data_IF_443493418441
#
_entry.id   IF_443493418441
#
_cell.length_a   1.000
_cell.length_b   1.000
_cell.length_c   1.000
_cell.angle_alpha   90.00
_cell.angle_beta   90.00
_cell.angle_gamma   90.00
#
_symmetry.space_group_name_H-M   'P 1'
#
loop_
_entity.id
_entity.type
_entity.pdbx_description
1 polymer ?
#
# COMPACT_ATOMS: atom_id res chain seq x y z
N UNK A 1 -17.04 -5.72 12.70
CA UNK A 1 -15.39 -5.83 13.42
C UNK A 1 -14.73 -4.22 12.98
N UNK A 2 -14.56 -3.57 13.89
CA UNK A 2 -13.53 -1.98 13.57
C UNK A 2 -12.44 -1.91 14.11
N UNK A 3 -11.54 -2.23 12.78
CA UNK A 3 -10.33 -1.72 13.00
C UNK A 3 -9.64 -0.73 13.67
N UNK A 4 -9.02 -0.85 14.60
CA UNK A 4 -8.37 0.67 14.95
C UNK A 4 -7.04 0.96 14.13
N UNK A 5 -6.25 1.96 14.43
CA UNK A 5 -5.11 2.51 14.21
C UNK A 5 -3.93 2.15 13.53
N UNK A 6 -3.87 1.08 15.18
CA UNK A 6 -2.78 0.30 15.32
C UNK A 6 -2.81 -0.98 13.99
N UNK A 7 -3.96 -1.80 14.27
CA UNK A 7 -4.31 -2.49 13.43
C UNK A 7 -4.10 -2.71 11.90
N UNK A 8 -4.58 -1.47 11.51
CA UNK A 8 -4.64 -0.85 10.41
C UNK A 8 -3.10 -0.85 9.58
N UNK A 9 -2.02 0.07 10.61
CA UNK A 9 -0.89 -0.14 10.68
C UNK A 9 0.29 -0.92 10.33
N UNK A 10 -0.44 -1.92 11.07
CA UNK A 10 0.36 -3.40 10.63
C UNK A 10 0.02 -4.13 9.39
N UNK A 11 -1.76 -4.11 9.18
CA UNK A 11 -1.76 -4.37 8.12
C UNK A 11 -1.10 -4.18 6.67
N UNK A 12 -0.74 -2.61 6.62
CA UNK A 12 0.06 -1.85 5.39
C UNK A 12 1.55 -1.94 5.62
N UNK A 13 2.09 -2.62 6.79
CA UNK A 13 3.69 -2.77 6.92
C UNK A 13 3.70 -4.55 7.21
N UNK A 14 2.98 -5.35 6.99
CA UNK A 14 2.99 -6.52 6.96
C UNK A 14 2.47 -6.54 5.11
N UNK A 15 2.39 -5.90 4.12
CA UNK A 15 2.07 -5.84 3.19
C UNK A 15 2.78 -4.89 2.02
N UNK A 16 3.49 -4.52 2.82
CA UNK A 16 4.65 -3.68 2.11
C UNK A 16 6.01 -4.35 2.69
N UNK A 17 6.23 -4.89 3.83
CA UNK A 17 7.72 -4.80 4.85
C UNK A 17 7.86 -6.30 5.21
N UNK A 18 7.04 -7.27 5.25
CA UNK A 18 6.64 -8.65 6.21
C UNK A 18 8.23 -9.20 5.19
N UNK A 19 8.99 -10.22 6.23
CA UNK A 19 10.04 -11.02 5.39
C UNK A 19 9.36 -11.74 4.40
N UNK A 20 8.01 -12.17 4.22
CA UNK A 20 7.26 -12.88 3.24
C UNK A 20 6.62 -12.17 2.65
N UNK A 21 5.38 -12.66 1.90
CA UNK A 21 4.63 -12.17 1.56
C UNK A 21 4.51 -10.75 1.05
N UNK A 22 5.12 -10.12 0.94
CA UNK A 22 5.33 -8.29 0.63
C UNK A 22 5.81 -7.81 -0.45
N UNK A 23 5.60 -6.31 -0.86
CA UNK A 23 6.16 -5.75 -1.76
C UNK A 23 7.56 -6.00 -1.67
N UNK A 24 8.40 -5.79 -0.50
CA UNK A 24 9.95 -5.62 -0.07
C UNK A 24 10.70 -6.97 -0.36
N UNK A 25 9.70 -8.10 0.04
CA UNK A 25 9.82 -9.40 0.04
C UNK A 25 10.28 -9.61 -1.81
N UNK A 26 8.90 -9.37 -2.22
CA UNK A 26 9.09 -9.93 -3.80
C UNK A 26 10.25 -9.16 -4.36
N UNK A 27 10.71 -7.82 -4.30
CA UNK A 27 11.26 -6.79 -5.16
C UNK A 27 12.99 -7.63 -4.67
N UNK A 28 13.32 -8.12 -3.08
CA UNK A 28 14.28 -8.75 -3.22
C UNK A 28 14.99 -9.58 -3.69
N UNK A 29 13.36 -10.63 -4.04
CA UNK A 29 13.52 -12.01 -5.05
C UNK A 29 13.97 -11.85 -6.28
N UNK A 30 14.24 -10.83 -7.22
CA UNK A 30 14.28 -10.10 -8.41
C UNK A 30 16.03 -10.00 -8.50
N UNK A 31 16.32 -11.19 -9.32
CA UNK A 31 17.91 -11.27 -9.87
C UNK A 31 18.19 -10.64 -11.88
N UNK A 32 19.24 -10.34 -11.38
CA UNK A 32 19.87 -9.62 -13.03
C UNK A 32 18.50 -8.65 -13.63
N UNK A 33 17.87 -8.62 -14.67
CA UNK A 33 17.32 -7.92 -15.50
C UNK A 33 15.85 -7.63 -15.22
N UNK A 34 15.00 -6.70 -14.81
CA UNK A 34 13.81 -7.00 -14.02
C UNK A 34 12.89 -7.22 -15.16
N UNK A 35 11.66 -8.28 -15.26
CA UNK A 35 10.62 -8.13 -16.59
C UNK A 35 10.01 -6.54 -16.28
N UNK A 36 9.47 -6.35 -17.69
CA UNK A 36 9.07 -4.72 -17.80
C UNK A 36 8.21 -4.56 -16.72
N UNK A 37 7.32 -5.36 -16.67
CA UNK A 37 6.09 -5.32 -15.69
C UNK A 37 6.36 -5.22 -14.37
N UNK A 38 7.50 -5.59 -14.03
CA UNK A 38 7.75 -4.74 -12.67
C UNK A 38 8.00 -3.09 -12.19
N UNK A 39 8.85 -2.98 -13.35
CA UNK A 39 8.15 -1.20 -13.39
C UNK A 39 6.94 -0.37 -13.10
N UNK A 40 6.58 -1.10 -14.20
CA UNK A 40 4.64 -0.98 -14.11
C UNK A 40 3.78 -1.11 -12.71
N UNK A 41 4.37 -2.28 -12.28
CA UNK A 41 3.50 -2.52 -10.78
C UNK A 41 3.84 -1.65 -9.75
N UNK A 42 5.60 -1.54 -9.90
CA UNK A 42 5.68 -0.09 -8.83
C UNK A 42 5.15 0.71 -9.06
N UNK A 43 5.37 1.39 -10.08
CA UNK A 43 4.99 2.65 -10.58
C UNK A 43 3.36 2.66 -10.02
N UNK A 44 2.34 1.74 -10.46
CA UNK A 44 1.11 1.91 -10.39
C UNK A 44 0.96 1.71 -8.61
N UNK A 45 1.48 0.52 -7.50
CA UNK A 45 1.25 0.75 -6.30
C UNK A 45 2.13 2.29 -6.37
N UNK A 46 2.67 2.97 -6.74
CA UNK A 46 3.05 4.66 -5.99
C UNK A 46 1.84 5.64 -6.41
N UNK A 47 1.04 5.62 -7.32
CA UNK A 47 -0.02 6.30 -7.89
C UNK A 47 -1.21 5.84 -6.96
N UNK A 48 -1.18 4.40 -6.90
CA UNK A 48 -2.08 4.32 -6.41
C UNK A 48 -2.54 4.19 -5.03
N UNK A 49 -1.78 4.15 -4.51
CA UNK A 49 -0.93 4.91 -2.91
C UNK A 49 -1.13 6.22 -2.34
N UNK A 50 -0.92 7.17 -3.19
CA UNK A 50 -0.75 8.39 -2.74
C UNK A 50 -2.30 9.05 -3.47
N UNK A 51 -2.72 8.65 -4.41
CA UNK A 51 -3.96 8.63 -4.87
C UNK A 51 -5.15 8.49 -3.50
N UNK A 52 -4.85 7.28 -2.67
CA UNK A 52 -5.27 7.10 -1.65
C UNK A 52 -5.02 8.01 -0.25
N UNK A 53 -4.02 8.26 -0.54
CA UNK A 53 -3.68 8.58 1.02
C UNK A 53 -4.10 10.87 0.97
N UNK A 54 -4.14 10.74 -0.53
CA UNK A 54 -4.27 12.50 -1.03
C UNK A 54 -6.01 12.46 -0.50
N UNK A 55 -6.67 11.49 -0.64
CA UNK A 55 -8.35 11.48 -0.53
C UNK A 55 -8.26 11.61 1.22
N UNK A 56 -7.40 10.44 1.69
CA UNK A 56 -7.66 10.23 3.47
C UNK A 56 -7.30 11.85 3.93
N UNK A 57 -6.45 12.62 3.11
CA UNK A 57 -5.81 14.16 3.57
C UNK A 57 -6.79 14.31 3.41
N UNK A 58 -7.17 14.71 2.53
CA UNK A 58 -8.35 16.00 1.87
C UNK A 58 -9.61 15.35 2.92
N UNK A 59 -10.10 14.40 3.48
CA UNK A 59 -11.11 14.16 4.34
C UNK A 59 -10.57 14.10 5.68
N UNK A 60 -9.87 14.14 6.31
CA UNK A 60 -9.23 14.11 7.44
C UNK A 60 -8.63 15.42 7.94
N UNK A 61 -8.07 16.31 6.95
CA UNK A 61 -6.92 17.19 7.54
C UNK A 61 -5.34 16.54 7.85
N UNK A 62 -5.31 15.18 7.50
CA UNK A 62 -4.05 14.87 7.79
C UNK A 62 -2.81 15.33 6.47
N UNK A 63 -1.91 15.47 6.68
CA UNK A 63 -0.30 15.48 5.99
C UNK A 63 -0.84 14.68 4.81
N UNK A 64 -0.91 14.74 3.41
CA UNK A 64 -0.68 14.46 2.48
C UNK A 64 0.85 13.67 2.51
N UNK A 65 0.82 12.30 1.15
CA UNK A 65 2.50 12.29 0.87
C UNK A 65 3.03 13.54 0.10
N UNK A 66 4.31 13.28 0.09
CA UNK A 66 5.14 14.10 -0.31
C UNK A 66 5.16 13.16 -2.03
N UNK A 67 4.56 14.32 -2.72
CA UNK A 67 4.72 13.88 -4.63
C UNK A 67 6.36 13.77 -4.63
N UNK A 68 7.51 13.34 -4.24
CA UNK A 68 8.70 13.59 -4.91
C UNK A 68 8.60 11.98 -4.10
N UNK A 69 8.04 11.27 -3.39
CA UNK A 69 8.13 9.89 -2.90
C UNK A 69 8.40 8.97 -3.81
N UNK A 70 9.54 7.85 -3.85
CA UNK A 70 8.90 6.89 -4.52
C UNK A 70 8.32 5.64 -3.58
N UNK A 71 8.46 4.49 -4.16
CA UNK A 71 7.71 3.62 -3.33
C UNK A 71 8.09 3.37 -2.04
N UNK A 72 9.05 3.19 -1.64
CA UNK A 72 10.02 2.37 -0.65
C UNK A 72 9.67 3.29 0.24
N UNK A 73 9.81 5.16 0.34
CA UNK A 73 9.32 5.68 1.36
C UNK A 73 8.04 6.35 1.30
N UNK A 74 7.15 6.36 0.46
CA UNK A 74 5.69 6.11 0.56
C UNK A 74 5.19 4.52 1.26
N UNK A 75 5.63 3.64 1.05
CA UNK A 75 5.45 2.68 2.02
C UNK A 75 6.27 2.48 3.63
N UNK A 76 7.45 2.93 3.75
CA UNK A 76 7.67 3.67 5.22
C UNK A 76 6.47 4.75 5.87
N UNK A 77 6.47 5.33 4.89
CA UNK A 77 5.59 6.94 5.71
C UNK A 77 3.82 7.08 5.94
N UNK A 78 3.29 5.68 4.72
CA UNK A 78 2.12 5.02 5.33
C UNK A 78 1.79 4.66 6.42
N UNK A 79 2.77 3.87 7.00
CA UNK A 79 2.93 2.98 8.17
C UNK A 79 2.70 3.91 9.35
N UNK A 80 3.08 5.14 9.24
CA UNK A 80 3.63 6.28 10.81
C UNK A 80 1.90 6.79 10.52
N UNK A 81 1.56 7.62 9.14
CA UNK A 81 0.42 7.99 8.56
C UNK A 81 -0.70 7.85 9.38
N UNK A 82 -1.18 5.73 9.15
CA UNK A 82 -2.13 5.10 9.81
C UNK A 82 -2.20 5.19 11.53
N UNK A 83 -0.93 5.12 11.91
CA UNK A 83 -0.72 5.41 13.27
C UNK A 83 -1.53 6.45 14.04
N UNK A 84 -1.57 7.25 13.38
CA UNK A 84 -1.39 8.94 13.68
C UNK A 84 -2.75 8.99 13.65
N UNK A 85 -3.63 8.48 13.05
CA UNK A 85 -5.07 8.35 12.79
C UNK A 85 -6.06 8.48 14.31
N UNK A 86 -6.96 9.72 14.14
CA UNK A 86 -7.82 9.07 15.25
C UNK A 86 -8.51 8.27 14.88
N UNK A 87 -9.78 8.34 15.85
CA UNK A 87 -11.22 6.81 15.87
C UNK A 87 -11.76 7.77 14.83
N UNK A 88 -12.05 9.02 15.00
CA UNK A 88 -12.60 10.16 14.26
C UNK A 88 -12.76 9.98 12.99
N UNK A 89 -11.31 10.02 12.32
CA UNK A 89 -10.77 9.91 11.38
C UNK A 89 -11.08 8.81 10.21
N UNK A 90 -10.66 7.73 11.10
CA UNK A 90 -10.83 6.26 10.45
C UNK A 90 -12.33 5.77 9.95
N UNK A 91 -13.15 6.83 10.58
CA UNK A 91 -14.64 6.84 10.44
C UNK A 91 -15.10 7.51 9.78
N UNK A 92 -14.47 8.70 9.26
CA UNK A 92 -14.68 9.59 7.93
C UNK A 92 -14.75 9.14 6.50
N UNK A 93 -16.10 9.15 5.87
CA UNK A 93 -16.41 8.54 4.79
C UNK A 93 -15.52 9.47 3.83
N UNK A 94 -14.67 8.89 2.83
CA UNK A 94 -14.04 9.63 1.14
C UNK A 94 -15.37 9.74 0.55
N UNK A 95 -15.13 10.70 -0.18
CA UNK A 95 -16.42 11.30 -1.29
C UNK A 95 -16.09 10.76 -2.35
N UNK A 96 -16.69 10.29 -3.00
CA UNK A 96 -16.75 9.26 -4.12
C UNK A 96 -17.79 8.33 -4.55
N UNK A 97 -17.52 7.60 -5.70
CA UNK A 97 -18.71 6.45 -6.45
C UNK A 97 -18.68 5.22 -5.00
N UNK A 98 -18.18 4.97 -4.34
CA UNK A 98 -17.81 3.79 -3.14
C UNK A 98 -17.77 4.79 -2.01
N UNK A 99 -18.74 4.88 -1.25
CA UNK A 99 -19.02 4.84 0.50
C UNK A 99 -18.27 4.49 1.45
N UNK A 100 -16.75 4.05 1.31
CA UNK A 100 -15.52 3.71 1.94
C UNK A 100 -15.39 4.91 3.07
N UNK A 101 -15.28 4.24 4.12
CA UNK A 101 -14.70 4.60 5.33
C UNK A 101 -12.86 4.76 5.29
N UNK A 102 -12.34 5.73 5.49
CA UNK A 102 -10.82 5.75 5.90
C UNK A 102 -10.29 4.58 6.11
N UNK A 103 -10.90 3.19 7.01
CA UNK A 103 -10.60 2.35 7.70
C UNK A 103 -10.73 1.38 6.13
N UNK A 104 -12.00 1.24 5.18
CA UNK A 104 -12.26 0.53 4.68
C UNK A 104 -10.89 0.68 3.40
N UNK A 105 -10.57 2.25 2.76
CA UNK A 105 -9.47 2.49 1.86
C UNK A 105 -8.44 1.78 2.41
N UNK A 106 -8.10 1.98 3.65
CA UNK A 106 -6.64 1.42 4.36
C UNK A 106 -6.44 0.43 3.85
N UNK A 107 -7.51 -0.65 4.59
CA UNK A 107 -7.95 -2.25 4.07
C UNK A 107 -8.00 -2.33 2.68
N UNK A 108 -8.38 -1.46 1.86
CA UNK A 108 -8.00 -2.03 0.51
C UNK A 108 -6.60 -1.38 0.27
N UNK A 109 -6.10 -0.73 0.49
CA UNK A 109 -4.80 -0.32 -0.08
C UNK A 109 -3.83 -1.65 0.51
N UNK A 110 -3.64 -2.14 1.78
CA UNK A 110 -3.18 -3.34 2.15
C UNK A 110 -3.15 -4.66 0.96
N UNK A 111 -4.34 -5.08 1.01
CA UNK A 111 -4.90 -6.26 0.13
C UNK A 111 -4.60 -6.21 -1.30
N UNK A 112 -4.91 -4.47 -1.91
CA UNK A 112 -4.19 -4.28 -3.40
C UNK A 112 -2.95 -4.27 -3.32
N UNK A 113 -2.04 -3.98 -2.51
CA UNK A 113 -0.58 -3.47 -2.32
C UNK A 113 0.20 -5.75 -1.97
N UNK A 114 -0.26 -6.58 -1.14
CA UNK A 114 -0.04 -7.88 -0.79
C UNK A 114 -0.38 -8.46 -2.56
N UNK A 115 -1.46 -8.34 -3.17
CA UNK A 115 -2.03 -8.86 -4.42
C UNK A 115 -0.81 -8.66 -5.40
N UNK A 116 -0.40 -7.35 -5.51
CA UNK A 116 0.64 -6.89 -6.49
C UNK A 116 2.17 -7.53 -6.07
N UNK A 117 2.45 -7.55 -4.75
CA UNK A 117 3.20 -8.66 -4.45
C UNK A 117 3.41 -9.80 -5.26
N UNK A 118 1.94 -10.26 -4.91
CA UNK A 118 2.29 -11.81 -5.61
C UNK A 118 2.57 -11.80 -6.88
N UNK A 119 2.07 -10.59 -7.61
CA UNK A 119 2.05 -10.65 -9.11
C UNK A 119 3.84 -10.11 -9.52
N UNK A 120 4.40 -9.68 -8.54
CA UNK A 120 6.02 -8.88 -8.81
C UNK A 120 6.55 -10.33 -8.43
N UNK A 121 6.35 -11.07 -7.50
CA UNK A 121 7.22 -12.87 -6.95
C UNK A 121 6.96 -13.70 -8.31
N UNK A 122 5.70 -13.53 -8.65
CA UNK A 122 5.45 -14.75 -9.59
C UNK A 122 6.17 -14.02 -11.06
N UNK A 123 7.07 -12.59 -11.42
CA UNK A 123 7.53 -12.32 -12.28
C UNK A 123 9.14 -12.52 -11.63
N UNK A 124 9.36 -12.33 -10.55
CA UNK A 124 10.92 -12.77 -9.91
C UNK A 124 11.57 -14.23 -10.02
N UNK A 125 10.43 -15.04 -9.90
CA UNK A 125 10.53 -16.66 -10.57
C UNK A 125 9.60 -17.18 -11.22
N UNK A 126 9.83 -16.79 -12.94
CA UNK A 126 9.54 -17.16 -13.82
C UNK A 126 9.25 -18.88 -13.76
N UNK A 127 8.16 -19.40 -13.36
CA UNK A 127 8.26 -21.41 -13.46
C UNK A 127 8.69 -21.46 -14.39
N UNK A 128 9.99 -22.02 -14.67
CA UNK A 128 10.21 -22.97 -16.35
C UNK A 128 9.17 -24.16 -15.93
N UNK A 129 8.04 -23.63 -16.79
CA UNK A 129 7.14 -24.52 -17.31
C UNK A 129 8.07 -25.55 -18.38
N UNK A 130 8.66 -26.64 -17.76
CA UNK A 130 9.39 -27.63 -18.62
C UNK A 130 8.03 -28.42 -19.55
#
# INVERSE_FOLDING_TARGET
MSFGAEELAILLDEANHAPWESVRAALASIEGQPHPRVGWLTSHLTATKRDYWTQIAAATGTPAPDDAAGLSRLMAWEVDAARALSTGDLHTRLGGSENMTVSDVLRLNARHTAWHAGQIAALAHPVRLA
#
